data_IF_013965291741
#
_entry.id   IF_013965291741
#
_cell.length_a   1.000
_cell.length_b   1.000
_cell.length_c   1.000
_cell.angle_alpha   90.00
_cell.angle_beta   90.00
_cell.angle_gamma   90.00
#
_symmetry.space_group_name_H-M   'P 1'
#
loop_
_entity.id
_entity.type
_entity.pdbx_description
1 polymer ?
#
# COMPACT_ATOMS: atom_id res chain seq x y z
N UNK A 1 -2.09 13.58 17.27
CA UNK A 1 -2.06 14.07 15.64
C UNK A 1 -1.93 12.16 15.37
N UNK A 2 -2.65 12.50 14.45
CA UNK A 2 -2.30 11.19 13.43
C UNK A 2 -1.44 11.25 12.83
N UNK A 3 -0.75 10.02 12.27
CA UNK A 3 0.51 9.86 12.01
C UNK A 3 1.20 8.83 11.31
N UNK A 4 1.91 8.34 10.07
CA UNK A 4 2.45 7.42 9.85
C UNK A 4 4.17 7.57 10.55
N UNK A 5 4.42 6.68 10.78
CA UNK A 5 5.67 6.30 11.24
C UNK A 5 6.81 5.54 10.43
N UNK A 6 8.12 5.57 9.98
CA UNK A 6 8.86 4.81 9.11
C UNK A 6 10.17 4.57 9.82
N UNK A 7 10.78 3.11 9.79
CA UNK A 7 11.91 3.08 10.48
C UNK A 7 12.99 3.80 9.46
N UNK A 8 14.07 5.07 10.00
CA UNK A 8 14.81 5.29 9.11
C UNK A 8 15.53 4.56 8.08
N UNK A 9 15.62 3.68 7.97
CA UNK A 9 16.20 2.66 7.29
C UNK A 9 15.70 1.87 6.09
N UNK A 10 13.83 2.29 6.24
CA UNK A 10 13.11 1.82 5.10
C UNK A 10 12.49 2.91 4.62
N UNK A 11 13.24 4.13 4.57
CA UNK A 11 12.53 5.57 4.14
C UNK A 11 13.44 5.49 2.68
N UNK A 12 12.67 6.18 1.33
CA UNK A 12 13.33 6.03 0.36
C UNK A 12 13.05 5.35 -0.78
N UNK A 13 14.20 5.43 -2.01
CA UNK A 13 14.54 4.38 -2.83
C UNK A 13 15.82 4.68 -2.87
N UNK A 14 16.22 3.21 -3.43
CA UNK A 14 17.48 3.13 -3.20
C UNK A 14 18.30 3.21 -2.30
N UNK A 15 17.97 3.07 -1.08
CA UNK A 15 18.45 2.90 0.54
C UNK A 15 19.76 1.51 0.52
N UNK A 16 20.05 1.94 1.43
CA UNK A 16 21.52 1.24 1.94
C UNK A 16 21.07 0.00 2.24
N UNK A 17 19.95 -0.47 2.71
CA UNK A 17 19.30 -1.34 3.73
C UNK A 17 18.27 -2.36 2.52
N UNK A 18 18.65 -2.97 2.23
CA UNK A 18 17.65 -3.64 1.48
C UNK A 18 17.12 -5.33 2.49
N UNK A 19 16.32 -5.91 2.04
CA UNK A 19 15.31 -6.17 0.93
C UNK A 19 13.96 -4.90 0.93
N UNK A 20 13.91 -3.34 2.23
CA UNK A 20 13.28 -2.72 2.45
C UNK A 20 14.03 -1.73 1.68
N UNK A 21 13.99 -1.20 0.36
CA UNK A 21 15.15 -0.08 0.02
C UNK A 21 14.47 0.28 -0.96
N UNK A 22 12.89 0.26 -1.15
CA UNK A 22 12.43 0.81 -2.70
C UNK A 22 11.38 1.56 -2.28
N UNK A 23 10.88 2.00 -1.11
CA UNK A 23 10.03 2.95 -0.33
C UNK A 23 8.48 2.00 0.03
N UNK A 24 8.68 0.65 -0.44
CA UNK A 24 6.94 0.41 0.00
C UNK A 24 6.94 0.27 1.17
N UNK A 25 7.59 0.31 2.00
CA UNK A 25 7.15 0.39 3.72
C UNK A 25 6.29 1.31 3.46
N UNK A 26 6.46 3.04 3.22
CA UNK A 26 5.70 3.82 3.53
C UNK A 26 4.50 3.67 2.46
N UNK A 27 4.37 3.48 1.24
CA UNK A 27 3.27 3.04 0.81
C UNK A 27 1.99 1.91 1.53
N UNK A 28 2.89 0.87 2.01
CA UNK A 28 1.93 0.10 2.66
C UNK A 28 1.67 1.08 4.34
N UNK A 29 2.26 1.42 4.66
CA UNK A 29 1.76 2.05 5.70
C UNK A 29 0.93 3.20 5.56
N UNK A 30 0.86 3.74 4.68
CA UNK A 30 -0.36 4.76 4.14
C UNK A 30 -1.45 4.37 3.64
N UNK A 31 -1.07 2.61 3.04
CA UNK A 31 -2.11 1.80 2.80
C UNK A 31 -3.30 1.83 4.19
N UNK A 32 -2.44 1.24 5.03
CA UNK A 32 -3.03 1.75 7.08
C UNK A 32 -3.66 2.67 7.23
N UNK A 33 -3.08 3.83 7.03
CA UNK A 33 -3.39 5.15 7.03
C UNK A 33 -4.66 5.57 6.65
N UNK A 34 -4.85 5.30 5.27
CA UNK A 34 -6.33 5.27 4.04
C UNK A 34 -7.30 4.07 3.96
N UNK A 35 -7.13 3.14 5.47
CA UNK A 35 -8.21 1.97 5.82
C UNK A 35 -7.67 1.14 5.07
N UNK A 36 -6.50 0.58 4.77
CA UNK A 36 -6.31 -0.68 4.10
C UNK A 36 -6.04 -1.77 5.54
N UNK A 37 -6.52 -2.91 4.96
CA UNK A 37 -5.97 -3.71 5.99
C UNK A 37 -4.93 -4.81 5.51
N UNK A 38 -4.00 -5.61 5.95
CA UNK A 38 -3.26 -6.83 5.49
C UNK A 38 -4.66 -7.91 4.82
N UNK A 39 -3.97 -8.38 3.70
CA UNK A 39 -4.86 -9.76 2.84
C UNK A 39 -5.18 -10.66 3.88
N UNK A 40 -4.38 -11.06 4.80
CA UNK A 40 -4.53 -12.01 5.75
C UNK A 40 -5.14 -11.27 7.21
N UNK A 41 -5.80 -10.34 7.05
CA UNK A 41 -6.29 -9.83 8.42
C UNK A 41 -7.20 -10.53 9.34
N UNK A 42 -8.05 -11.20 8.69
CA UNK A 42 -9.16 -12.38 9.56
C UNK A 42 -8.81 -13.73 9.01
N UNK A 43 -7.58 -14.21 8.12
CA UNK A 43 -7.26 -15.27 7.80
C UNK A 43 -7.73 -15.24 6.70
N UNK A 44 -8.26 -16.67 6.27
CA UNK A 44 -8.89 -16.77 4.97
C UNK A 44 -10.74 -16.78 4.77
N UNK A 45 -10.50 -15.63 4.17
CA UNK A 45 -11.50 -15.20 3.46
C UNK A 45 -12.27 -15.88 2.61
N UNK A 46 -13.16 -15.52 1.87
CA UNK A 46 -13.81 -15.96 0.79
C UNK A 46 -13.62 -14.84 -0.46
N UNK A 47 -12.94 -14.62 -1.44
CA UNK A 47 -13.18 -13.79 -2.34
C UNK A 47 -14.21 -13.49 -3.62
N UNK A 48 -15.52 -14.34 -2.70
CA UNK A 48 -16.79 -14.19 -3.59
C UNK A 48 -17.98 -13.20 -2.77
N UNK A 49 -18.61 -12.47 -3.50
CA UNK A 49 -19.46 -11.52 -3.30
C UNK A 49 -20.62 -12.50 -2.66
N UNK A 50 -21.42 -11.68 -1.59
CA UNK A 50 -21.25 -11.01 -0.69
C UNK A 50 -20.11 -11.26 0.62
N UNK A 51 -19.48 -12.55 0.72
CA UNK A 51 -18.70 -12.78 1.83
C UNK A 51 -17.61 -12.18 2.17
N UNK A 52 -17.01 -12.01 0.80
CA UNK A 52 -15.69 -11.17 0.95
C UNK A 52 -15.87 -10.00 1.67
N UNK A 53 -17.34 -9.16 1.51
CA UNK A 53 -16.84 -8.22 2.36
C UNK A 53 -17.08 -8.09 3.84
N UNK A 54 -17.35 -8.86 4.04
CA UNK A 54 -17.11 -9.40 5.84
C UNK A 54 -16.32 -10.47 6.42
N UNK A 55 -15.61 -10.95 5.32
CA UNK A 55 -14.40 -12.05 5.35
C UNK A 55 -13.12 -11.34 4.95
N UNK A 56 -11.80 -11.76 5.46
CA UNK A 56 -10.71 -11.48 4.86
C UNK A 56 -10.24 -9.96 5.35
N UNK A 57 -9.27 -9.36 4.06
CA UNK A 57 -9.31 -7.87 4.04
C UNK A 57 -10.61 -6.89 3.75
N UNK A 58 -11.87 -7.69 3.72
CA UNK A 58 -12.91 -6.99 3.58
C UNK A 58 -13.07 -6.67 1.97
N UNK A 59 -12.29 -7.18 1.22
CA UNK A 59 -12.37 -6.76 0.02
C UNK A 59 -12.37 -8.33 -0.97
N UNK A 60 -12.94 -7.87 -2.22
CA UNK A 60 -13.42 -9.41 -2.93
C UNK A 60 -12.07 -9.28 -4.23
N UNK A 61 -11.37 -8.69 -4.23
CA UNK A 61 -10.32 -8.60 -5.57
C UNK A 61 -9.14 -8.72 -4.55
N UNK A 62 -8.68 -8.75 -3.68
CA UNK A 62 -7.64 -9.39 -2.93
C UNK A 62 -7.22 -10.94 -2.66
N UNK A 63 -6.79 -11.70 -3.24
CA UNK A 63 -6.65 -13.03 -3.17
C UNK A 63 -6.72 -13.15 -1.25
N UNK A 64 -7.50 -13.99 -1.16
CA UNK A 64 -7.12 -14.38 0.25
C UNK A 64 -6.01 -14.99 1.16
N UNK A 65 -5.67 -14.47 1.96
CA UNK A 65 -4.76 -15.45 2.42
C UNK A 65 -4.49 -15.56 3.72
N UNK A 66 -3.71 -16.29 4.67
CA UNK A 66 -4.36 -16.95 6.31
C UNK A 66 -2.79 -16.48 6.73
N UNK A 67 -1.61 -16.29 6.13
CA UNK A 67 -0.55 -15.42 6.97
C UNK A 67 0.06 -14.51 6.17
N UNK A 68 1.15 -13.61 7.00
CA UNK A 68 2.01 -12.75 6.23
C UNK A 68 2.80 -13.46 5.59
N UNK A 69 3.50 -13.01 4.23
CA UNK A 69 4.65 -14.01 3.71
C UNK A 69 5.80 -12.78 3.38
N UNK A 70 6.96 -13.51 3.21
CA UNK A 70 8.48 -12.87 3.33
C UNK A 70 9.41 -13.05 2.57
N UNK A 71 10.15 -12.43 1.93
CA UNK A 71 10.82 -12.75 -0.08
C UNK A 71 9.97 -12.18 -0.64
N UNK A 72 10.22 -13.08 -1.89
CA UNK A 72 9.62 -12.96 -3.24
C UNK A 72 9.15 -14.15 -3.95
N UNK A 73 8.58 -14.70 -2.54
CA UNK A 73 7.70 -16.24 -3.48
C UNK A 73 7.45 -16.25 -4.55
N UNK A 74 7.64 -17.19 -5.13
CA UNK A 74 6.48 -17.91 -6.79
C UNK A 74 6.20 -19.47 -6.19
N UNK A 75 5.19 -19.12 -6.80
CA UNK A 75 4.07 -20.32 -7.21
C UNK A 75 3.54 -20.82 -5.69
N UNK A 76 3.98 -19.86 -4.49
CA UNK A 76 3.04 -20.48 -3.43
C UNK A 76 1.66 -20.27 -3.30
N UNK A 77 0.78 -20.85 -2.50
CA UNK A 77 -1.10 -20.62 -2.19
C UNK A 77 -0.68 -20.84 -0.91
N UNK A 78 -2.77 -19.97 -0.84
CA UNK A 78 -2.86 -20.17 0.70
C UNK A 78 -4.47 -20.63 0.33
N UNK A 79 -4.87 -20.38 1.01
CA UNK A 79 -6.65 -20.96 1.46
C UNK A 79 -7.20 -21.79 0.68
N UNK A 80 -6.56 -23.01 0.91
CA UNK A 80 -6.91 -24.16 -1.03
C UNK A 80 -6.28 -24.31 -2.22
N UNK A 81 -5.62 -23.87 -2.03
CA UNK A 81 -4.97 -23.49 -3.64
C UNK A 81 -4.91 -22.20 -4.33
N UNK A 82 -5.43 -21.29 -3.83
CA UNK A 82 -5.76 -19.69 -4.30
C UNK A 82 -3.68 -19.16 -4.36
N UNK A 83 -3.06 -18.40 -5.68
CA UNK A 83 -2.45 -18.02 -4.87
C UNK A 83 -1.86 -16.69 -4.70
N UNK A 84 -1.29 -16.85 -4.01
CA UNK A 84 -1.21 -15.29 -2.97
C UNK A 84 -0.55 -14.09 -3.24
N UNK A 85 -1.41 -13.25 -2.63
CA UNK A 85 -1.11 -12.23 -2.96
C UNK A 85 0.33 -11.40 -3.20
N UNK A 86 1.26 -12.01 -3.56
CA UNK A 86 2.50 -11.21 -3.02
C UNK A 86 3.01 -9.86 -3.57
N UNK A 87 2.55 -9.38 -5.16
CA UNK A 87 2.67 -8.15 -5.36
C UNK A 87 1.73 -6.84 -4.55
N UNK A 88 1.05 -7.32 -3.83
CA UNK A 88 0.35 -6.43 -3.19
C UNK A 88 0.82 -5.77 -1.99
N UNK A 89 0.53 -4.41 -2.43
CA UNK A 89 1.47 -2.91 -1.26
C UNK A 89 0.76 -3.59 0.41
N UNK A 90 0.10 -4.37 0.42
CA UNK A 90 -0.38 -4.41 2.15
C UNK A 90 -0.13 -5.54 2.15
N UNK A 91 0.81 -6.81 1.62
CA UNK A 91 1.52 -8.24 1.76
C UNK A 91 2.87 -7.38 2.87
N UNK A 92 3.62 -8.35 3.08
CA UNK A 92 4.64 -8.20 4.35
C UNK A 92 6.47 -8.84 3.33
N UNK A 93 6.07 -9.05 2.32
CA UNK A 93 6.66 -9.52 0.92
C UNK A 93 8.22 -8.56 0.56
N UNK A 94 9.13 -8.70 0.39
CA UNK A 94 10.36 -7.99 0.14
C UNK A 94 9.86 -6.66 -1.18
N UNK A 95 10.16 -5.69 -1.14
CA UNK A 95 9.74 -4.43 -1.60
C UNK A 95 9.92 -4.37 -3.13
N UNK A 96 10.74 -5.30 -3.84
CA UNK A 96 11.04 -5.28 -5.31
C UNK A 96 9.88 -6.26 -5.83
N UNK A 97 8.99 -7.15 -5.22
CA UNK A 97 8.18 -7.63 -5.55
C UNK A 97 7.07 -7.56 -5.42
N UNK A 98 6.66 -5.96 -4.92
CA UNK A 98 5.06 -5.17 -4.41
C UNK A 98 5.38 -4.62 -5.55
N UNK A 99 3.95 -4.54 -6.56
CA UNK A 99 3.67 -3.51 -7.34
C UNK A 99 2.25 -2.67 -7.63
N UNK A 100 1.28 -2.79 -6.69
CA UNK A 100 0.43 -2.27 -6.73
C UNK A 100 -0.98 -2.81 -5.73
N UNK A 101 -1.46 -1.83 -5.61
CA UNK A 101 -2.73 -1.86 -5.15
C UNK A 101 -4.01 -2.71 -6.01
N UNK A 102 -4.78 -3.32 -5.53
CA UNK A 102 -6.01 -3.90 -5.97
C UNK A 102 -6.89 -2.39 -6.55
N UNK A 103 -8.42 -2.69 -7.43
CA UNK A 103 -9.44 -1.58 -7.60
C UNK A 103 -10.65 -1.13 -6.43
N UNK A 104 -10.58 -2.49 -5.64
CA UNK A 104 -11.16 -2.37 -4.37
C UNK A 104 -10.55 -1.81 -3.21
N UNK A 105 -9.33 -2.07 -3.29
CA UNK A 105 -8.13 -1.01 -1.93
C UNK A 105 -8.24 0.31 -2.41
N UNK A 106 -7.92 0.75 -4.22
CA UNK A 106 -7.70 2.32 -4.39
C UNK A 106 -9.51 2.92 -4.10
N UNK A 107 -10.72 1.77 -4.18
CA UNK A 107 -11.80 2.70 -4.22
C UNK A 107 -12.45 2.81 -2.51
N UNK A 108 -11.61 1.75 -1.85
CA UNK A 108 -11.55 2.01 -0.15
C UNK A 108 -10.87 3.71 0.52
N UNK A 109 -9.42 3.58 0.13
CA UNK A 109 -8.38 4.58 0.15
C UNK A 109 -9.30 5.97 -0.15
N UNK A 110 -10.10 6.02 -1.16
CA UNK A 110 -10.78 6.98 -1.44
C UNK A 110 -12.07 7.24 -0.65
N UNK A 111 -12.77 6.51 -0.63
CA UNK A 111 -13.95 6.41 0.40
C UNK A 111 -13.76 6.94 2.22
N UNK A 112 -12.19 6.45 2.49
CA UNK A 112 -11.81 7.03 3.60
C UNK A 112 -11.32 8.44 3.90
N UNK A 113 -11.08 9.02 2.67
CA UNK A 113 -10.43 10.55 2.19
C UNK A 113 -11.57 11.62 2.33
N UNK A 114 -12.63 10.68 1.82
CA UNK A 114 -14.00 11.45 1.78
C UNK A 114 -15.14 11.83 2.66
N UNK A 115 -14.89 10.57 3.64
CA UNK A 115 -15.80 10.34 4.75
C UNK A 115 -14.92 10.20 6.08
N UNK A 116 -13.98 9.74 6.32
CA UNK A 116 -13.50 9.78 7.49
C UNK A 116 -11.94 10.78 8.32
N UNK A 117 -11.37 10.97 6.71
CA UNK A 117 -10.62 11.73 6.65
C UNK A 117 -11.16 13.28 5.53
N UNK A 118 -12.01 13.86 5.83
CA UNK A 118 -12.05 14.84 5.04
C UNK A 118 -11.03 16.05 4.37
N UNK A 119 -10.75 16.40 5.72
CA UNK A 119 -9.34 16.95 5.85
C UNK A 119 -8.21 17.14 5.46
N UNK A 120 -7.84 15.67 4.83
CA UNK A 120 -6.89 15.88 4.25
C UNK A 120 -7.09 15.78 2.20
N UNK A 121 -8.33 16.22 1.71
CA UNK A 121 -8.49 16.53 0.84
C UNK A 121 -8.73 18.03 0.93
N UNK A 122 -9.26 18.61 1.65
CA UNK A 122 -9.65 19.89 1.71
C UNK A 122 -7.72 20.80 1.73
N UNK A 123 -7.49 20.93 0.77
CA UNK A 123 -6.72 22.23 0.76
C UNK A 123 -7.10 23.17 0.72
N UNK A 124 -6.53 23.35 2.51
CA UNK A 124 -7.19 25.09 3.12
C UNK A 124 -6.40 25.29 2.26
N UNK A 125 -6.27 26.64 1.09
CA UNK A 125 -5.55 27.25 0.52
C UNK A 125 -3.95 27.41 1.02
N UNK A 126 -3.36 26.47 0.48
CA UNK A 126 -1.98 26.46 0.91
C UNK A 126 -1.50 26.29 -0.82
N UNK A 127 -1.93 27.63 -1.12
CA UNK A 127 -0.83 27.86 -2.24
C UNK A 127 0.67 27.14 -2.83
N UNK A 128 1.50 26.52 -1.38
CA UNK A 128 2.61 26.49 -1.69
C UNK A 128 3.07 25.03 -1.63
N UNK A 129 2.04 24.11 -0.59
CA UNK A 129 2.11 22.20 -0.51
C UNK A 129 2.63 21.74 -1.74
N UNK A 130 2.40 22.12 -3.17
CA UNK A 130 2.45 21.07 -3.99
C UNK A 130 3.04 21.90 -5.50
N UNK A 131 4.31 22.44 -5.17
CA UNK A 131 4.67 23.14 -6.19
C UNK A 131 6.17 22.59 -6.33
N UNK A 132 6.71 21.57 -5.95
CA UNK A 132 7.79 20.95 -6.37
C UNK A 132 7.68 19.64 -7.23
N UNK A 133 6.53 19.73 -7.44
CA UNK A 133 6.08 18.83 -9.38
C UNK A 133 6.05 17.71 -9.38
N UNK A 134 6.51 16.96 -8.50
CA UNK A 134 5.38 15.55 -7.89
C UNK A 134 4.90 15.09 -8.48
N UNK A 135 3.60 15.71 -8.08
CA UNK A 135 2.21 15.53 -8.40
C UNK A 135 1.49 15.48 -10.14
N UNK A 136 2.30 16.47 -10.57
CA UNK A 136 2.30 16.19 -11.69
C UNK A 136 2.28 15.21 -13.19
N UNK A 137 2.98 14.34 -12.72
CA UNK A 137 3.71 13.36 -13.93
C UNK A 137 4.71 13.68 -14.46
N UNK A 138 4.75 14.81 -14.56
CA UNK A 138 6.01 15.46 -15.23
C UNK A 138 7.52 14.89 -14.62
N UNK A 139 7.90 13.51 -15.17
CA UNK A 139 9.28 13.34 -14.60
C UNK A 139 10.11 14.40 -13.51
N UNK A 140 9.98 13.95 -12.42
CA UNK A 140 11.21 14.72 -11.52
C UNK A 140 12.31 14.83 -11.89
N UNK A 141 12.50 16.44 -12.22
CA UNK A 141 14.07 16.55 -12.92
C UNK A 141 14.63 16.62 -12.06
N UNK A 142 15.52 15.60 -11.51
CA UNK A 142 16.65 16.18 -10.59
C UNK A 142 17.54 16.28 -11.65
N UNK A 143 17.61 17.89 -11.28
CA UNK A 143 18.53 18.81 -11.42
C UNK A 143 20.00 18.34 -11.09
N UNK A 144 20.93 17.92 -11.54
CA UNK A 144 22.24 17.31 -10.66
C UNK A 144 23.48 18.20 -10.86
N UNK A 145 22.70 19.86 -10.26
CA UNK A 145 23.17 20.55 -9.83
C UNK A 145 24.14 20.89 -8.24
N UNK A 146 24.92 19.69 -7.86
CA UNK A 146 25.57 19.98 -6.80
C UNK A 146 26.56 21.05 -6.89
N UNK A 147 27.09 22.25 -5.71
CA UNK A 147 28.04 23.23 -6.12
C UNK A 147 29.24 22.60 -5.72
#
# INVERSE_FOLDING_TARGET
ADRVVINQLAVGRDGPFPPHDQGRTATHEVGHFLGLFHPYYNGCGTATAPGCYSTGDLLCDTPPDDTSHHDCPVGTTSCGGVPIPVENYMELTDDLCMTGFTLEQVRRMRCTLEHYRPNLTEIGMLTDVFHDGFETGTTSAWSSQVP
#
